data_IF_878092616577
#
_entry.id   IF_878092616577
#
_cell.length_a   1.000
_cell.length_b   1.000
_cell.length_c   1.000
_cell.angle_alpha   90.00
_cell.angle_beta   90.00
_cell.angle_gamma   90.00
#
_symmetry.space_group_name_H-M   'P 1'
#
loop_
_entity.id
_entity.type
_entity.pdbx_description
1 polymer ?
#
# COMPACT_ATOMS: atom_id res chain seq x y z
N UNK A 1 4.58 -51.34 -35.72
CA UNK A 1 3.62 -51.07 -34.61
C UNK A 1 3.34 -49.70 -34.57
N UNK A 2 2.03 -49.36 -34.55
CA UNK A 2 1.42 -48.15 -34.03
C UNK A 2 1.73 -46.40 -33.77
N UNK A 3 0.93 -46.29 -34.60
CA UNK A 3 0.82 -44.91 -33.65
C UNK A 3 0.22 -44.25 -32.49
N UNK A 4 1.01 -43.74 -31.68
CA UNK A 4 0.13 -43.31 -30.57
C UNK A 4 1.06 -42.63 -29.65
N UNK A 5 0.89 -40.70 -29.57
CA UNK A 5 1.12 -40.40 -28.36
C UNK A 5 0.61 -38.56 -29.08
N UNK A 6 -0.74 -38.37 -29.08
CA UNK A 6 -1.39 -36.67 -29.11
C UNK A 6 -0.94 -36.41 -27.86
N UNK A 7 0.36 -35.40 -27.68
CA UNK A 7 0.13 -34.68 -26.30
C UNK A 7 -0.68 -33.53 -26.35
N UNK A 8 -1.50 -33.87 -26.14
CA UNK A 8 -2.77 -32.99 -25.31
C UNK A 8 -2.09 -31.74 -24.65
N UNK A 9 -2.02 -30.49 -25.56
CA UNK A 9 -1.50 -29.78 -24.23
C UNK A 9 -2.60 -28.94 -23.27
N UNK A 10 -3.18 -29.54 -22.32
CA UNK A 10 -4.18 -28.63 -21.99
C UNK A 10 -3.69 -27.85 -21.22
N UNK A 11 -3.73 -26.24 -21.74
CA UNK A 11 -3.67 -24.98 -20.99
C UNK A 11 -4.26 -24.50 -19.91
N UNK A 12 -3.95 -25.08 -18.68
CA UNK A 12 -5.17 -24.12 -17.78
C UNK A 12 -4.98 -22.74 -17.59
N UNK A 13 -5.77 -22.28 -18.31
CA UNK A 13 -6.07 -20.59 -18.14
C UNK A 13 -6.45 -20.82 -16.71
N UNK A 14 -5.53 -20.86 -16.19
CA UNK A 14 -5.59 -20.19 -14.58
C UNK A 14 -5.87 -18.64 -14.60
N UNK A 15 -7.88 -18.31 -14.72
CA UNK A 15 -7.74 -17.05 -14.23
C UNK A 15 -7.24 -16.47 -12.86
N UNK A 16 -6.78 -15.81 -13.08
CA UNK A 16 -5.50 -15.26 -12.04
C UNK A 16 -7.02 -14.29 -11.02
N UNK A 17 -7.60 -14.58 -10.34
CA UNK A 17 -8.48 -13.93 -9.93
C UNK A 17 -7.54 -13.02 -9.05
N UNK A 18 -7.61 -12.08 -8.73
CA UNK A 18 -7.28 -10.84 -8.14
C UNK A 18 -6.84 -11.15 -7.02
N UNK A 19 -5.46 -11.43 -6.12
CA UNK A 19 -5.62 -11.78 -4.80
C UNK A 19 -5.35 -10.78 -4.20
N UNK A 20 -5.78 -10.32 -3.75
CA UNK A 20 -5.89 -9.16 -2.62
C UNK A 20 -4.88 -9.61 -1.30
N UNK A 21 -3.67 -9.38 -1.24
CA UNK A 21 -2.74 -9.38 -0.03
C UNK A 21 -3.69 -8.67 1.05
N UNK A 22 -3.81 -9.31 2.04
CA UNK A 22 -4.23 -8.66 3.47
C UNK A 22 -2.53 -7.97 4.23
N UNK A 23 -2.82 -6.70 4.34
CA UNK A 23 -2.23 -6.23 5.46
C UNK A 23 -1.72 -7.26 6.57
N UNK A 24 -0.88 -7.34 7.08
CA UNK A 24 -0.86 -7.58 8.67
C UNK A 24 -1.50 -7.08 9.61
N UNK A 25 -1.82 -7.55 10.65
CA UNK A 25 -2.91 -6.96 11.85
C UNK A 25 -1.79 -6.14 12.39
N UNK A 26 -1.82 -4.64 12.82
CA UNK A 26 -0.96 -3.66 13.52
C UNK A 26 -0.97 -4.08 15.15
N UNK A 27 -0.51 -3.82 15.93
CA UNK A 27 -0.14 -4.04 17.12
C UNK A 27 -1.35 -2.84 17.63
N UNK A 28 -1.45 -2.59 18.59
CA UNK A 28 -2.14 -0.98 19.34
C UNK A 28 -1.22 -0.57 20.17
N UNK A 29 -0.71 0.67 19.74
CA UNK A 29 -0.28 1.78 20.67
C UNK A 29 -1.39 2.49 21.52
N UNK A 30 -0.95 2.32 22.81
CA UNK A 30 -1.62 3.78 23.92
C UNK A 30 -0.85 4.94 24.09
N UNK A 31 -0.75 5.98 23.52
CA UNK A 31 0.18 7.20 23.31
C UNK A 31 -0.82 8.21 23.93
N UNK A 32 -0.02 9.21 24.74
CA UNK A 32 -0.79 10.16 24.98
C UNK A 32 -2.79 10.14 25.42
N UNK A 33 -2.96 9.19 26.13
CA UNK A 33 -4.34 9.13 26.26
C UNK A 33 -5.07 8.58 25.30
N UNK A 34 -4.60 8.35 23.69
CA UNK A 34 -5.14 7.59 22.66
C UNK A 34 -4.98 6.43 22.42
N UNK A 35 -5.21 5.72 21.51
CA UNK A 35 -4.85 4.27 21.00
C UNK A 35 -4.75 4.32 19.40
N UNK A 36 -3.50 4.19 19.05
CA UNK A 36 -3.10 4.17 17.74
C UNK A 36 -2.46 3.03 16.99
N UNK A 37 -2.51 2.56 15.74
CA UNK A 37 -1.83 1.34 15.33
C UNK A 37 -0.53 1.19 15.39
N UNK A 38 -0.40 0.18 15.90
CA UNK A 38 1.25 0.18 15.86
C UNK A 38 1.68 -0.70 15.10
N UNK A 39 2.29 0.18 13.71
CA UNK A 39 3.12 -0.67 12.68
C UNK A 39 4.67 -1.18 12.79
N UNK A 40 4.84 -2.16 13.70
CA UNK A 40 6.14 -2.16 14.30
C UNK A 40 6.14 -3.58 14.76
N UNK A 41 6.08 -4.81 15.34
CA UNK A 41 6.82 -5.98 15.66
C UNK A 41 7.68 -6.21 16.83
N UNK A 42 7.66 -5.16 17.86
CA UNK A 42 8.59 -5.31 19.04
C UNK A 42 8.47 -6.74 20.12
N UNK A 43 7.31 -7.24 19.97
CA UNK A 43 6.89 -8.53 20.79
C UNK A 43 8.06 -9.71 19.34
N UNK A 44 7.56 -9.60 18.25
CA UNK A 44 8.11 -10.71 17.36
C UNK A 44 9.88 -10.30 17.35
N UNK A 45 10.31 -9.35 17.48
CA UNK A 45 11.62 -8.54 17.63
C UNK A 45 12.16 -9.52 19.17
N UNK A 46 11.63 -9.63 20.38
CA UNK A 46 11.60 -10.24 21.55
C UNK A 46 12.10 -11.89 21.05
N UNK A 47 10.78 -12.27 20.84
CA UNK A 47 10.51 -13.77 19.86
C UNK A 47 11.77 -14.30 19.66
N UNK A 48 12.11 -13.88 17.97
CA UNK A 48 13.56 -13.72 17.27
C UNK A 48 14.81 -13.85 18.55
N UNK A 49 14.66 -12.73 19.41
CA UNK A 49 16.21 -12.65 19.83
C UNK A 49 16.43 -13.47 21.09
N UNK A 50 15.12 -14.38 21.32
CA UNK A 50 15.08 -15.55 22.61
C UNK A 50 14.76 -17.01 22.20
N UNK A 51 15.00 -16.70 20.74
CA UNK A 51 14.95 -18.16 19.72
C UNK A 51 13.49 -18.74 20.26
N UNK A 52 12.33 -17.88 20.62
CA UNK A 52 11.40 -18.88 21.52
C UNK A 52 10.45 -20.01 20.36
N UNK A 53 10.04 -21.01 20.21
CA UNK A 53 9.58 -21.66 19.58
C UNK A 53 8.19 -22.04 20.02
N UNK A 54 8.09 -21.75 21.18
CA UNK A 54 6.59 -22.62 22.09
C UNK A 54 5.60 -21.38 21.22
N UNK A 55 4.14 -22.04 20.65
CA UNK A 55 3.42 -21.28 20.58
C UNK A 55 2.43 -20.40 21.45
N UNK A 56 2.59 -19.26 21.45
CA UNK A 56 1.67 -17.80 22.62
C UNK A 56 0.16 -18.67 22.98
N UNK A 57 -0.27 -19.27 22.03
CA UNK A 57 -1.87 -19.80 22.16
C UNK A 57 -1.72 -21.49 22.19
N UNK A 58 -2.40 -22.48 22.47
CA UNK A 58 -2.39 -23.93 22.25
C UNK A 58 -3.29 -23.69 21.00
N UNK A 59 -3.49 -25.02 19.76
CA UNK A 59 -3.75 -25.30 18.74
C UNK A 59 -5.34 -25.10 18.19
N UNK A 60 -6.10 -24.95 19.57
CA UNK A 60 -7.24 -24.74 19.57
C UNK A 60 -7.84 -23.63 20.12
N UNK A 61 -7.06 -22.39 20.39
CA UNK A 61 -6.91 -20.93 20.42
C UNK A 61 -6.14 -20.14 19.37
N UNK A 62 -5.46 -20.87 18.51
CA UNK A 62 -4.90 -20.46 17.40
C UNK A 62 -5.43 -19.73 16.43
N UNK A 63 -5.30 -18.73 15.64
CA UNK A 63 -6.01 -17.59 15.39
C UNK A 63 -5.09 -17.12 13.98
N UNK A 64 -4.64 -17.76 13.00
CA UNK A 64 -3.85 -17.23 12.25
C UNK A 64 -4.88 -17.06 10.92
N UNK A 65 -5.07 -15.76 10.03
CA UNK A 65 -5.32 -15.09 8.83
C UNK A 65 -4.60 -14.86 8.03
N UNK A 66 -4.98 -14.35 6.71
CA UNK A 66 -4.28 -13.99 5.55
C UNK A 66 -3.91 -12.52 6.27
N UNK A 67 -4.64 -12.03 6.99
CA UNK A 67 -4.28 -10.91 7.61
C UNK A 67 -4.05 -10.62 9.08
N UNK A 68 -3.66 -12.05 9.82
CA UNK A 68 -2.88 -11.81 10.91
C UNK A 68 -2.32 -12.83 10.96
N UNK A 69 -1.14 -13.31 9.68
CA UNK A 69 -0.22 -13.91 10.06
C UNK A 69 0.23 -14.57 11.18
N UNK A 70 1.15 -13.50 12.28
CA UNK A 70 1.14 -13.84 13.60
C UNK A 70 0.79 -14.58 13.97
N UNK A 71 -1.07 -14.53 14.23
CA UNK A 71 -1.64 -15.16 15.26
C UNK A 71 -2.29 -14.49 16.25
N UNK A 72 -1.48 -13.44 16.68
CA UNK A 72 -1.55 -12.46 18.03
C UNK A 72 -1.66 -11.44 17.54
N UNK A 73 -2.23 -10.28 18.17
CA UNK A 73 -2.29 -8.65 18.20
C UNK A 73 -2.05 -8.66 19.66
N UNK A 74 -0.46 -7.58 19.66
CA UNK A 74 -0.03 -7.39 21.07
C UNK A 74 -0.66 -6.24 21.70
N UNK A 75 -0.97 -5.32 22.69
CA UNK A 75 -1.05 -4.02 22.81
C UNK A 75 0.22 -3.34 24.08
N UNK A 76 0.39 -2.06 23.39
CA UNK A 76 1.67 -1.48 23.92
C UNK A 76 0.80 -0.13 24.89
N UNK A 77 1.91 0.43 25.90
CA UNK A 77 1.77 1.71 26.35
C UNK A 77 2.71 2.34 26.71
N UNK A 78 3.07 3.74 26.48
CA UNK A 78 4.18 4.44 26.52
C UNK A 78 3.68 5.35 27.75
N UNK A 79 4.78 4.97 28.92
CA UNK A 79 3.88 5.79 30.17
C UNK A 79 6.01 6.16 30.45
N UNK A 80 5.67 7.43 30.72
CA UNK A 80 6.91 8.14 31.17
C UNK A 80 8.29 8.08 30.36
N UNK A 81 8.05 8.08 28.58
CA UNK A 81 9.01 8.04 27.57
C UNK A 81 9.39 6.82 27.60
N UNK A 82 8.61 5.58 28.25
CA UNK A 82 9.13 3.90 28.31
C UNK A 82 8.25 2.63 27.36
N UNK A 83 8.53 2.12 26.22
CA UNK A 83 7.36 1.52 26.02
C UNK A 83 7.41 -0.15 27.06
N UNK A 84 6.23 0.03 27.31
CA UNK A 84 5.39 -1.37 27.89
C UNK A 84 4.52 -2.11 27.23
N UNK A 85 4.84 -3.74 27.02
CA UNK A 85 3.87 -4.50 26.72
C UNK A 85 2.67 -4.87 27.83
N UNK A 86 1.51 -5.06 27.57
CA UNK A 86 0.38 -4.63 28.72
C UNK A 86 -0.65 -6.36 27.87
N UNK A 87 -0.44 -6.30 27.05
CA UNK A 87 -1.32 -7.51 26.88
C UNK A 87 -1.25 -8.09 25.39
N UNK A 88 -1.35 -9.72 25.22
CA UNK A 88 -1.04 -10.42 24.00
C UNK A 88 -2.38 -10.90 23.88
N UNK A 89 -3.28 -10.74 22.70
CA UNK A 89 -4.43 -11.22 22.26
C UNK A 89 -4.26 -12.06 20.89
N UNK A 90 -4.77 -13.54 20.89
CA UNK A 90 -5.00 -14.63 19.31
C UNK A 90 -5.68 -13.64 18.60
N UNK A 91 -5.27 -13.79 17.47
CA UNK A 91 -6.10 -12.57 16.17
C UNK A 91 -7.61 -12.37 16.16
N UNK A 92 -8.58 -13.17 16.19
CA UNK A 92 -9.32 -12.73 16.80
C UNK A 92 -9.95 -12.31 18.39
N UNK A 93 -8.99 -11.78 19.23
CA UNK A 93 -9.29 -11.30 20.59
C UNK A 93 -10.38 -12.07 21.48
N UNK A 94 -10.33 -13.61 21.10
CA UNK A 94 -11.07 -14.75 21.58
C UNK A 94 -10.34 -15.29 23.06
N UNK A 95 -9.16 -14.81 23.12
CA UNK A 95 -8.22 -15.08 24.38
C UNK A 95 -7.06 -14.16 24.67
N UNK A 96 -6.23 -14.23 26.00
CA UNK A 96 -5.53 -13.66 26.02
C UNK A 96 -4.27 -14.49 26.69
N UNK A 97 -2.92 -14.26 26.52
CA UNK A 97 -1.88 -14.53 27.58
C UNK A 97 -1.78 -14.25 28.81
N UNK A 98 -1.59 -15.01 29.30
CA UNK A 98 -1.05 -14.78 30.46
C UNK A 98 0.62 -14.17 30.82
N UNK A 99 1.15 -12.63 31.01
CA UNK A 99 1.78 -12.30 30.82
C UNK A 99 2.90 -12.61 32.02
N UNK A 100 2.47 -12.92 33.15
CA UNK A 100 3.27 -13.76 34.36
C UNK A 100 3.99 -15.39 33.92
N UNK A 101 3.23 -15.83 33.38
CA UNK A 101 3.48 -16.81 32.44
C UNK A 101 4.53 -16.72 31.58
N UNK A 102 4.49 -15.92 30.91
CA UNK A 102 5.29 -15.64 29.79
C UNK A 102 6.60 -14.98 30.11
N UNK A 103 6.81 -14.14 30.59
CA UNK A 103 7.51 -12.76 31.32
C UNK A 103 7.90 -12.99 33.00
N UNK A 104 8.07 -14.60 33.41
CA UNK A 104 8.41 -15.06 34.46
C UNK A 104 9.27 -13.93 34.94
N UNK A 105 9.10 -13.11 36.49
CA UNK A 105 9.48 -12.42 37.35
C UNK A 105 9.70 -10.69 36.52
N UNK A 106 9.56 -10.50 35.37
CA UNK A 106 9.34 -9.46 34.92
C UNK A 106 8.26 -8.03 34.41
N UNK A 107 6.92 -8.77 35.12
CA UNK A 107 5.28 -8.24 35.22
C UNK A 107 5.74 -7.25 36.21
N UNK A 108 5.27 -6.09 36.13
CA UNK A 108 5.05 -4.62 37.52
C UNK A 108 3.91 -4.19 36.90
N UNK A 109 2.66 -4.41 38.10
CA UNK A 109 1.58 -3.82 37.78
C UNK A 109 1.52 -4.34 36.51
N UNK A 110 0.98 -5.77 35.95
CA UNK A 110 0.93 -5.88 34.98
C UNK A 110 1.25 -5.55 33.12
N UNK A 111 2.19 -5.03 33.32
CA UNK A 111 3.19 -4.75 32.45
C UNK A 111 4.62 -5.21 32.55
N UNK A 112 4.61 -4.92 31.01
CA UNK A 112 6.61 -6.13 31.07
C UNK A 112 7.27 -4.54 30.29
N UNK A 113 8.39 -3.95 31.08
CA UNK A 113 9.51 -2.81 29.98
C UNK A 113 9.76 -3.92 28.93
N UNK A 114 9.71 -3.05 27.57
CA UNK A 114 10.02 -3.58 26.58
C UNK A 114 11.74 -3.19 26.13
N UNK A 115 12.45 -3.17 27.15
CA UNK A 115 14.29 -3.01 27.09
C UNK A 115 15.11 -3.42 26.17
N UNK A 116 14.39 -4.68 25.51
CA UNK A 116 14.71 -5.30 24.81
C UNK A 116 14.79 -4.50 22.58
N UNK A 117 13.72 -3.71 23.07
CA UNK A 117 12.90 -2.87 21.60
C UNK A 117 13.93 -1.63 21.08
N UNK A 118 14.40 -1.34 20.49
CA UNK A 118 15.44 -0.70 19.69
C UNK A 118 14.57 -0.74 17.94
N UNK A 119 13.88 0.47 17.62
CA UNK A 119 13.45 0.70 16.25
C UNK A 119 12.92 1.75 16.14
N UNK A 120 12.33 2.10 14.97
CA UNK A 120 10.92 3.30 14.54
C UNK A 120 9.79 2.72 14.17
N UNK A 121 8.79 3.01 14.84
CA UNK A 121 7.56 2.63 14.84
C UNK A 121 6.91 3.78 14.09
N UNK A 122 6.25 3.64 13.00
CA UNK A 122 5.07 4.30 12.23
C UNK A 122 3.85 3.95 13.07
N UNK A 123 2.69 5.07 12.92
CA UNK A 123 1.73 4.91 13.88
C UNK A 123 1.27 5.79 12.87
N UNK A 124 -0.32 5.34 12.78
CA UNK A 124 -1.16 5.90 11.51
C UNK A 124 -2.69 6.84 12.80
N UNK A 125 -3.00 7.73 11.87
CA UNK A 125 -4.33 8.08 12.36
C UNK A 125 -4.97 8.45 10.62
N UNK A 126 -6.44 8.96 11.08
CA UNK A 126 -7.01 9.34 10.34
C UNK A 126 -7.63 8.25 8.96
N UNK A 127 -7.99 9.11 8.20
CA UNK A 127 -8.40 8.34 6.49
C UNK A 127 -7.06 7.87 5.82
N UNK A 128 -7.35 6.63 5.26
CA UNK A 128 -5.80 5.76 4.71
C UNK A 128 -6.24 6.89 3.05
N UNK A 129 -4.85 7.26 2.85
CA UNK A 129 -4.96 7.97 1.67
C UNK A 129 -4.70 7.04 0.65
N UNK A 130 -3.43 6.13 1.25
CA UNK A 130 -3.34 5.39 -0.70
C UNK A 130 -2.73 3.72 0.22
N UNK A 131 -3.67 2.73 -0.48
CA UNK A 131 -3.13 1.65 -0.18
C UNK A 131 -1.94 0.54 -1.16
N UNK A 132 -0.53 0.68 -0.09
CA UNK A 132 0.23 -0.35 -0.41
C UNK A 132 0.47 -1.92 0.07
N UNK A 133 0.37 -2.50 -1.16
CA UNK A 133 0.38 -3.80 -0.74
C UNK A 133 1.59 -4.87 0.14
N UNK A 134 2.03 -4.18 0.79
CA UNK A 134 3.16 -4.55 1.41
C UNK A 134 3.70 -3.90 2.28
N UNK A 135 3.09 -5.15 3.84
CA UNK A 135 3.66 -5.11 4.95
C UNK A 135 3.00 -3.29 5.94
N UNK A 136 3.33 -3.26 6.34
CA UNK A 136 2.67 -1.55 7.25
C UNK A 136 2.79 -0.52 5.74
N UNK A 137 2.82 -0.13 4.89
CA UNK A 137 3.33 0.33 3.74
C UNK A 137 2.34 1.58 3.47
N UNK A 138 0.86 1.09 3.86
CA UNK A 138 -0.13 2.20 3.77
C UNK A 138 0.30 3.45 3.87
N UNK A 139 -0.69 4.64 3.46
CA UNK A 139 -0.18 5.91 3.74
C UNK A 139 -1.92 6.21 4.17
N UNK A 140 -1.63 7.25 5.47
CA UNK A 140 -2.92 7.89 6.42
C UNK A 140 -2.73 9.14 5.84
N UNK A 141 -3.60 10.20 6.29
CA UNK A 141 -3.54 11.20 6.35
C UNK A 141 -2.57 12.05 7.49
N UNK A 142 -2.65 11.57 8.29
CA UNK A 142 -1.79 11.92 10.05
C UNK A 142 -0.50 10.71 10.16
N UNK A 143 1.02 10.56 9.98
CA UNK A 143 1.52 10.02 10.15
C UNK A 143 2.64 10.44 11.68
N UNK A 144 3.08 8.95 12.26
CA UNK A 144 3.90 9.81 13.10
C UNK A 144 4.67 8.67 13.12
N UNK A 145 6.48 9.33 13.27
CA UNK A 145 7.14 7.86 14.06
C UNK A 145 7.80 8.33 15.35
N UNK A 146 8.04 7.32 15.60
CA UNK A 146 8.25 6.95 17.35
C UNK A 146 9.71 5.94 17.43
N UNK A 147 10.43 6.97 17.67
CA UNK A 147 12.36 6.35 17.69
C UNK A 147 12.66 5.52 18.79
N UNK A 148 12.60 4.75 19.26
CA UNK A 148 13.13 4.10 20.52
C UNK A 148 14.16 3.53 20.81
N UNK A 149 15.13 3.46 21.92
CA UNK A 149 15.98 3.13 22.09
C UNK A 149 16.25 1.98 23.14
N UNK A 150 16.35 1.15 23.46
CA UNK A 150 16.14 -0.09 24.45
C UNK A 150 15.30 0.36 25.22
N UNK A 151 13.71 0.15 24.70
CA UNK A 151 12.92 0.87 25.21
C UNK A 151 12.02 1.58 25.38
N UNK A 152 13.28 2.68 25.34
CA UNK A 152 12.74 4.25 25.80
C UNK A 152 12.60 5.30 24.60
N UNK A 153 11.57 6.00 24.74
CA UNK A 153 11.30 6.90 23.50
C UNK A 153 12.20 8.20 23.50
N UNK A 154 13.51 8.30 22.59
CA UNK A 154 13.86 9.17 22.61
C UNK A 154 13.47 10.42 21.56
N UNK A 155 12.38 9.86 20.22
CA UNK A 155 12.28 10.90 19.55
C UNK A 155 10.65 10.66 18.98
N UNK A 156 9.81 11.76 19.10
CA UNK A 156 8.83 11.49 18.07
C UNK A 156 8.91 12.35 16.87
N UNK A 157 7.99 12.49 15.68
CA UNK A 157 7.85 13.07 14.73
C UNK A 157 6.41 12.90 13.86
N UNK A 158 5.77 13.93 13.49
CA UNK A 158 4.40 14.00 13.41
C UNK A 158 4.88 14.53 11.68
N UNK A 159 4.07 14.08 10.67
CA UNK A 159 3.58 14.06 9.52
C UNK A 159 2.56 14.25 9.12
N UNK A 160 2.16 15.60 8.25
CA UNK A 160 0.46 15.89 7.57
C UNK A 160 0.45 15.23 6.38
N UNK A 161 0.08 14.50 5.98
CA UNK A 161 -0.26 14.27 4.65
C UNK A 161 -1.77 14.67 3.82
N UNK A 162 -2.08 14.92 4.45
CA UNK A 162 -4.10 15.71 4.33
C UNK A 162 -3.91 16.16 3.00
N UNK A 163 -2.68 16.90 2.48
CA UNK A 163 -3.11 17.57 1.21
C UNK A 163 -2.95 16.64 0.08
N UNK A 164 -2.59 15.12 0.33
CA UNK A 164 -2.56 14.29 -0.81
C UNK A 164 -4.39 13.78 -1.12
N UNK A 165 -4.27 14.21 -2.83
CA UNK A 165 -5.45 14.20 -3.49
C UNK A 165 -5.95 12.51 -3.80
N UNK A 166 -5.18 11.65 -3.16
CA UNK A 166 -5.23 10.08 -3.70
C UNK A 166 -6.65 9.65 -3.15
N UNK A 167 -8.19 8.88 -4.03
CA UNK A 167 -8.80 8.23 -3.48
C UNK A 167 -8.53 7.51 -4.30
N UNK A 168 -7.08 6.45 -4.73
CA UNK A 168 -6.99 5.26 -5.47
C UNK A 168 -7.56 4.21 -4.56
N UNK A 169 -9.15 4.24 -4.71
CA UNK A 169 -9.14 2.82 -4.01
C UNK A 169 -8.90 1.96 -5.36
N UNK A 170 -8.01 1.07 -5.06
CA UNK A 170 -7.80 -0.55 -5.78
C UNK A 170 -8.25 -0.73 -7.06
N UNK A 171 -8.57 0.13 -8.10
CA UNK A 171 -9.06 -0.86 -9.26
C UNK A 171 -8.29 -0.28 -10.82
N UNK A 172 -8.56 -0.62 -11.24
CA UNK A 172 -8.08 -0.26 -13.18
C UNK A 172 -8.53 1.11 -13.58
N UNK A 173 -9.97 1.11 -13.06
CA UNK A 173 -11.23 2.21 -13.64
C UNK A 173 -10.26 3.99 -13.02
N UNK A 174 -9.53 4.00 -12.64
CA UNK A 174 -8.78 4.99 -11.43
C UNK A 174 -7.44 5.52 -12.39
N UNK A 175 -7.28 5.03 -13.38
CA UNK A 175 -5.87 5.38 -14.27
C UNK A 175 -6.74 6.86 -15.21
N UNK A 176 -6.27 7.80 -15.13
CA UNK A 176 -6.27 8.87 -16.16
C UNK A 176 -6.85 8.46 -17.75
N UNK A 177 -7.00 7.15 -17.51
CA UNK A 177 -7.11 6.85 -19.54
C UNK A 177 -8.00 7.79 -20.47
N UNK A 178 -9.48 8.01 -19.72
CA UNK A 178 -9.87 9.02 -20.51
C UNK A 178 -9.58 10.52 -20.89
N UNK A 179 -9.17 10.62 -19.97
CA UNK A 179 -8.07 12.24 -20.36
C UNK A 179 -7.19 12.17 -21.07
N UNK A 180 -5.96 10.75 -20.69
CA UNK A 180 -5.13 10.88 -21.71
C UNK A 180 -5.40 10.29 -23.20
N UNK A 181 -6.84 9.68 -23.23
CA UNK A 181 -7.32 8.88 -24.23
C UNK A 181 -7.68 10.88 -25.02
N UNK A 182 -8.51 11.05 -24.25
CA UNK A 182 -9.06 12.94 -25.03
C UNK A 182 -8.44 13.69 -25.67
N UNK A 183 -6.52 13.84 -25.02
CA UNK A 183 -5.63 14.29 -25.48
C UNK A 183 -4.62 13.47 -26.63
N UNK A 184 -5.09 12.60 -26.88
CA UNK A 184 -4.20 12.02 -28.09
C UNK A 184 -4.99 12.18 -29.62
N UNK A 185 -3.87 12.45 -30.02
CA UNK A 185 -4.30 12.89 -31.75
C UNK A 185 -4.22 11.98 -32.55
N UNK A 186 -5.64 11.11 -32.28
CA UNK A 186 -5.80 9.67 -32.79
C UNK A 186 -5.68 9.40 -34.22
N UNK A 187 -5.81 10.94 -35.05
CA UNK A 187 -5.80 11.36 -36.69
C UNK A 187 -4.09 11.09 -37.09
N UNK A 188 -3.57 12.06 -36.54
CA UNK A 188 -1.51 11.81 -36.61
C UNK A 188 -1.33 10.02 -36.84
N UNK A 189 -1.90 9.65 -35.87
CA UNK A 189 -1.08 7.93 -35.46
C UNK A 189 -1.18 7.18 -36.97
N UNK A 190 -0.35 6.60 -37.15
CA UNK A 190 -0.75 5.51 -37.94
C UNK A 190 -1.60 4.40 -37.59
N UNK A 191 -1.86 3.98 -38.82
CA UNK A 191 -2.82 2.69 -38.41
C UNK A 191 -2.65 1.91 -37.34
N UNK A 192 -2.80 1.69 -35.85
CA UNK A 192 -2.57 0.57 -35.38
C UNK A 192 -2.94 -0.82 -35.55
N UNK A 193 -2.36 -2.08 -35.72
CA UNK A 193 -2.50 -3.26 -35.83
C UNK A 193 -2.10 -3.89 -34.27
N UNK A 194 -3.41 -4.14 -33.58
CA UNK A 194 -3.06 -4.77 -32.70
C UNK A 194 -3.43 -3.68 -31.35
N UNK A 195 -2.46 -3.89 -30.18
CA UNK A 195 -1.98 -3.25 -29.21
C UNK A 195 -0.95 -2.39 -29.05
N UNK A 196 -0.88 -0.96 -28.91
CA UNK A 196 0.92 -0.55 -28.74
C UNK A 196 0.61 0.01 -27.40
N UNK A 197 1.42 -0.10 -26.64
CA UNK A 197 1.78 0.34 -25.16
C UNK A 197 3.01 1.24 -24.85
N UNK A 198 3.21 2.11 -24.34
CA UNK A 198 3.76 3.26 -24.14
C UNK A 198 4.09 3.50 -22.71
N UNK A 199 5.18 3.45 -21.64
CA UNK A 199 4.70 3.71 -20.62
C UNK A 199 5.85 4.83 -20.17
N UNK A 200 5.60 5.85 -19.39
CA UNK A 200 6.29 6.98 -19.13
C UNK A 200 6.24 6.70 -18.11
N UNK A 201 8.00 7.41 -16.79
CA UNK A 201 8.32 7.75 -15.58
C UNK A 201 8.25 9.03 -15.58
N UNK A 202 7.25 9.52 -14.85
CA UNK A 202 7.25 11.40 -14.68
C UNK A 202 7.49 11.44 -13.50
N UNK A 203 8.03 12.75 -13.22
CA UNK A 203 7.70 13.54 -11.66
C UNK A 203 6.36 14.35 -11.90
N UNK A 204 5.28 14.39 -10.78
CA UNK A 204 4.64 15.33 -10.46
C UNK A 204 5.03 16.70 -9.74
N UNK A 205 4.46 17.69 -9.44
CA UNK A 205 5.02 18.85 -8.88
C UNK A 205 3.44 18.50 -8.20
N UNK A 206 3.28 19.47 -7.21
CA UNK A 206 2.38 19.40 -5.97
C UNK A 206 0.32 19.90 -6.16
N UNK A 207 0.54 20.01 -7.91
CA UNK A 207 -0.66 20.22 -8.22
C UNK A 207 -1.40 19.39 -9.59
N UNK A 208 -0.48 18.48 -9.00
CA UNK A 208 -0.74 17.01 -10.59
C UNK A 208 -0.55 17.23 -11.47
N UNK A 209 0.95 18.36 -11.82
CA UNK A 209 0.89 18.31 -13.33
C UNK A 209 2.49 17.66 -13.31
N UNK A 210 2.73 16.96 -14.55
CA UNK A 210 4.06 16.84 -15.25
C UNK A 210 4.72 17.66 -15.37
N UNK A 211 5.87 17.36 -14.39
CA UNK A 211 7.07 18.52 -14.41
C UNK A 211 8.18 17.97 -15.28
N UNK A 212 8.38 16.75 -15.30
CA UNK A 212 9.63 16.09 -15.71
C UNK A 212 8.89 14.63 -16.42
N UNK A 213 9.78 14.41 -17.17
CA UNK A 213 10.37 12.46 -17.80
C UNK A 213 10.71 12.40 -17.50
N UNK A 214 11.39 11.46 -16.87
CA UNK A 214 12.64 10.50 -16.05
C UNK A 214 13.10 9.43 -17.15
N UNK A 215 12.05 8.40 -17.93
CA UNK A 215 12.43 7.63 -18.82
C UNK A 215 11.01 7.25 -19.08
N UNK A 216 11.05 6.60 -20.54
CA UNK A 216 10.21 6.22 -21.49
C UNK A 216 10.22 4.77 -22.60
N UNK A 217 9.19 3.79 -22.15
CA UNK A 217 9.66 2.28 -22.53
C UNK A 217 8.26 2.07 -23.80
N UNK A 218 8.92 2.06 -24.79
CA UNK A 218 7.61 1.44 -25.62
C UNK A 218 8.74 1.15 -27.22
N UNK A 219 7.89 0.27 -27.69
CA UNK A 219 8.74 -0.19 -28.86
C UNK A 219 8.50 0.19 -30.24
N UNK A 220 8.27 1.52 -30.29
CA UNK A 220 7.90 2.39 -31.57
C UNK A 220 7.75 3.55 -31.40
N UNK A 221 8.65 4.64 -31.81
CA UNK A 221 8.58 6.02 -31.73
C UNK A 221 7.62 6.31 -32.36
N UNK A 222 6.89 6.86 -33.07
CA UNK A 222 5.97 7.19 -33.28
C UNK A 222 4.59 7.55 -32.21
N UNK A 223 4.57 6.85 -31.54
CA UNK A 223 3.30 6.35 -30.34
C UNK A 223 4.36 7.22 -28.92
N UNK A 224 5.75 6.69 -28.98
CA UNK A 224 6.43 7.55 -27.83
C UNK A 224 5.91 8.97 -28.20
N UNK A 225 6.49 9.46 -29.18
CA UNK A 225 6.51 10.45 -29.50
C UNK A 225 5.16 11.08 -28.64
N UNK A 226 3.97 10.93 -29.35
CA UNK A 226 2.68 11.50 -28.95
C UNK A 226 2.65 10.97 -27.31
N UNK A 227 3.22 10.53 -26.76
CA UNK A 227 2.94 10.07 -25.59
C UNK A 227 3.83 11.26 -24.52
N UNK A 228 5.10 11.27 -25.15
CA UNK A 228 5.48 12.49 -24.71
C UNK A 228 5.17 14.10 -25.12
N UNK A 229 4.53 14.25 -26.54
CA UNK A 229 3.47 15.51 -26.33
C UNK A 229 2.23 15.29 -25.24
N UNK A 230 1.75 14.40 -25.23
CA UNK A 230 0.21 14.34 -24.19
C UNK A 230 0.59 14.17 -22.62
N UNK A 231 1.91 13.98 -22.26
CA UNK A 231 1.88 14.11 -20.45
C UNK A 231 2.38 15.20 -20.04
N UNK A 232 2.79 16.49 -20.90
CA UNK A 232 2.94 17.64 -20.00
C UNK A 232 1.30 18.49 -20.32
N UNK A 233 0.23 17.84 -20.89
CA UNK A 233 -0.80 18.70 -20.94
C UNK A 233 -1.89 18.02 -19.80
N UNK A 234 -1.41 16.83 -18.76
CA UNK A 234 -2.16 16.18 -17.93
C UNK A 234 -2.40 17.18 -16.87
N UNK A 235 -3.74 17.22 -15.95
CA UNK A 235 -4.39 18.14 -14.91
C UNK A 235 -4.76 17.53 -13.70
N UNK A 236 -4.33 17.75 -12.76
CA UNK A 236 -5.24 17.08 -12.26
C UNK A 236 -5.53 15.64 -11.57
N UNK A 237 -3.67 15.46 -11.83
CA UNK A 237 -3.29 13.76 -11.55
C UNK A 237 -3.37 13.73 -10.43
N UNK A 238 -3.62 12.79 -9.59
CA UNK A 238 -3.62 12.65 -7.78
C UNK A 238 -2.39 12.49 -6.96
N UNK A 239 -2.02 13.29 -6.40
CA UNK A 239 -0.77 13.22 -5.20
C UNK A 239 -0.87 13.09 -4.51
N UNK A 240 0.29 12.31 -3.89
CA UNK A 240 0.38 11.37 -2.23
C UNK A 240 1.56 12.30 -1.80
N UNK A 241 1.13 12.47 -0.42
CA UNK A 241 2.58 12.52 0.15
C UNK A 241 2.64 11.85 1.53
N UNK A 242 3.92 11.24 1.76
CA UNK A 242 4.06 10.41 2.32
C UNK A 242 5.17 10.93 3.36
N UNK A 243 5.20 10.88 4.35
CA UNK A 243 6.09 11.52 6.01
C UNK A 243 6.79 12.89 5.10
N UNK A 244 5.32 13.64 4.94
CA UNK A 244 4.92 15.06 4.78
C UNK A 244 5.62 15.37 3.26
N UNK A 245 6.53 14.51 2.54
CA UNK A 245 7.05 14.73 1.55
C UNK A 245 6.39 14.30 0.21
N UNK A 246 6.04 14.97 -0.65
CA UNK A 246 5.38 14.64 -2.22
C UNK A 246 5.97 13.10 -2.60
N UNK A 247 5.48 12.43 -2.97
CA UNK A 247 5.85 11.11 -3.63
C UNK A 247 5.66 11.62 -5.37
N UNK A 248 6.70 11.94 -5.60
CA UNK A 248 7.12 12.52 -6.95
C UNK A 248 6.62 11.66 -8.12
N UNK A 249 7.82 10.49 -8.16
CA UNK A 249 7.55 10.02 -9.60
C UNK A 249 5.78 8.95 -9.44
N UNK A 250 5.64 9.09 -10.62
CA UNK A 250 4.22 8.25 -11.89
C UNK A 250 4.71 7.30 -12.44
N UNK A 251 4.27 6.20 -12.84
CA UNK A 251 4.04 5.49 -13.75
C UNK A 251 2.75 5.94 -14.66
N UNK A 252 3.16 6.51 -16.32
CA UNK A 252 1.64 6.75 -16.80
C UNK A 252 1.78 5.72 -18.03
N UNK A 253 0.82 4.80 -18.36
CA UNK A 253 0.81 3.98 -19.14
C UNK A 253 -0.41 4.44 -20.22
N UNK A 254 0.62 4.61 -21.67
CA UNK A 254 -0.50 4.87 -22.90
C UNK A 254 -0.88 3.65 -23.89
N UNK A 255 -2.55 3.64 -23.72
CA UNK A 255 -2.70 2.34 -24.64
C UNK A 255 -3.45 2.55 -25.82
N UNK A 256 -2.87 2.49 -26.97
CA UNK A 256 -2.74 3.04 -28.06
C UNK A 256 -3.61 1.26 -28.54
N UNK A 257 -4.78 1.45 -29.26
CA UNK A 257 -5.82 0.33 -30.12
C UNK A 257 -6.34 0.84 -30.99
N UNK A 258 -6.54 0.13 -31.77
CA UNK A 258 -7.13 0.20 -33.12
C UNK A 258 -8.75 0.72 -32.71
N UNK A 259 -9.46 -0.15 -32.06
CA UNK A 259 -11.16 0.70 -31.44
C UNK A 259 -10.53 1.70 -30.72
N UNK A 260 -9.79 2.20 -30.17
CA UNK A 260 -10.00 3.79 -29.52
C UNK A 260 -9.96 4.45 -31.06
N UNK A 261 -8.92 4.59 -31.50
CA UNK A 261 -8.48 4.46 -32.59
C UNK A 261 -9.48 4.94 -34.11
N UNK A 262 -10.46 4.19 -33.92
CA UNK A 262 -11.67 4.27 -34.87
C UNK A 262 -12.50 5.13 -34.51
N UNK A 263 -12.80 4.84 -32.59
CA UNK A 263 -13.75 5.95 -31.66
C UNK A 263 -13.85 7.23 -31.92
N UNK A 264 -13.10 7.47 -31.74
CA UNK A 264 -11.92 9.05 -31.66
C UNK A 264 -12.14 9.45 -33.35
N UNK A 265 -12.04 8.45 -34.32
CA UNK A 265 -12.13 9.26 -35.87
C UNK A 265 -14.09 9.15 -36.17
N UNK A 266 -14.59 8.28 -35.43
CA UNK A 266 -15.95 8.67 -35.84
C UNK A 266 -16.32 9.43 -35.17
N UNK A 267 -16.23 10.07 -33.97
CA UNK A 267 -16.50 11.69 -33.06
C UNK A 267 -17.29 11.20 -32.71
N UNK A 268 -17.40 10.03 -31.43
CA UNK A 268 -17.41 9.83 -30.53
C UNK A 268 -17.28 9.85 -29.07
N UNK A 269 -17.39 10.73 -28.27
CA UNK A 269 -17.12 11.66 -27.45
C UNK A 269 -17.57 10.82 -25.83
N UNK A 270 -16.07 9.91 -24.93
CA UNK A 270 -16.37 9.49 -23.60
C UNK A 270 -16.33 10.75 -23.15
N UNK A 271 -17.28 10.71 -22.03
CA UNK A 271 -17.44 11.53 -21.01
C UNK A 271 -16.33 11.88 -19.88
N UNK A 272 -15.63 12.57 -19.99
CA UNK A 272 -14.26 12.76 -18.78
C UNK A 272 -15.26 12.42 -17.32
N UNK A 273 -14.28 11.11 -16.86
CA UNK A 273 -14.58 10.72 -15.04
C UNK A 273 -14.71 11.90 -14.83
N UNK A 274 -15.55 12.55 -13.86
CA UNK A 274 -15.39 14.08 -12.71
C UNK A 274 -14.29 13.35 -11.18
N UNK A 275 -13.49 13.59 -12.20
CA UNK A 275 -12.41 13.22 -10.92
C UNK A 275 -12.53 14.04 -9.09
N UNK A 276 -13.70 14.75 -9.25
CA UNK A 276 -13.78 15.48 -8.48
C UNK A 276 -15.10 15.83 -7.80
N UNK A 277 -16.04 14.36 -7.70
CA UNK A 277 -17.38 14.77 -6.75
C UNK A 277 -16.76 13.28 -5.61
N UNK A 278 -16.19 13.71 -3.96
CA UNK A 278 -16.74 13.04 -3.11
C UNK A 278 -17.66 13.58 -2.80
N UNK A 279 -18.62 12.68 -2.98
CA UNK A 279 -19.75 12.53 -2.02
C UNK A 279 -20.70 11.18 -1.99
N UNK A 280 -20.35 9.68 -1.18
CA UNK A 280 -20.92 9.08 -0.69
C UNK A 280 -20.19 8.19 -0.02
N UNK A 281 -21.02 8.55 1.53
CA UNK A 281 -21.15 7.36 2.54
C UNK A 281 -19.52 6.37 2.89
#
# INVERSE_FOLDING_TARGET
MKYSALLSFVIFLTSSLPSYATEQAPDRLIIYGDTTLLHALPLQQWLEQNDWKKPLFPDSLSSFSTGCWRGYVAFWEIIDDRLYLTNIYNGNYSAKVDLDSLFIGKVYHGRVSADWFTDTVTAYQGKRVYYLHAGFSSIYEDEFEHVFEKGVLIKSMYFDNSLSTSSMRTMPDSYPTAMIDSLVDWKSLPQIEGRVIVTLHVELNKLGQVDSVLSIYGANDIFNQEALRVAPLLTGLPVTYKRGELLKMRSLVFFFTRKKQQQFLLGTTIPLPNFCNEEAL
#
